data_IF_944497052658
#
_entry.id   IF_944497052658
#
_cell.length_a   1.000
_cell.length_b   1.000
_cell.length_c   1.000
_cell.angle_alpha   90.00
_cell.angle_beta   90.00
_cell.angle_gamma   90.00
#
_symmetry.space_group_name_H-M   'P 1'
#
loop_
_entity.id
_entity.type
_entity.pdbx_description
1 polymer ?
#
# COMPACT_ATOMS: atom_id res chain seq x y z
N UNK A 1 -25.23 11.65 -15.81
CA UNK A 1 -25.43 10.84 -14.19
C UNK A 1 -23.79 11.41 -14.17
N UNK A 2 -23.90 11.71 -12.96
CA UNK A 2 -22.05 12.03 -12.22
C UNK A 2 -21.77 10.55 -11.94
N UNK A 3 -20.85 10.65 -12.41
CA UNK A 3 -19.94 9.70 -11.87
C UNK A 3 -18.95 10.13 -10.81
N UNK A 4 -19.77 9.70 -9.28
CA UNK A 4 -18.98 9.71 -8.42
C UNK A 4 -17.66 9.34 -8.28
N UNK A 5 -16.85 9.68 -9.16
CA UNK A 5 -15.00 9.18 -8.45
C UNK A 5 -15.13 8.95 -7.05
N UNK A 6 -15.32 7.82 -6.70
CA UNK A 6 -15.40 7.93 -5.21
C UNK A 6 -13.66 7.24 -4.78
N UNK A 7 -12.97 7.62 -4.12
CA UNK A 7 -11.84 7.25 -3.28
C UNK A 7 -12.30 6.01 -2.07
N UNK A 8 -11.33 5.51 -2.55
CA UNK A 8 -11.14 4.18 -1.12
C UNK A 8 -9.98 4.22 -0.50
N UNK A 9 -9.95 4.28 1.03
CA UNK A 9 -8.86 4.35 1.39
C UNK A 9 -8.26 2.93 1.91
N UNK A 10 -7.08 2.49 1.48
CA UNK A 10 -6.30 1.15 1.67
C UNK A 10 -5.39 1.88 2.77
N UNK A 11 -5.91 1.52 3.86
CA UNK A 11 -5.31 1.08 5.04
C UNK A 11 -4.14 -0.20 5.25
N UNK A 12 -2.98 0.22 5.75
CA UNK A 12 -2.13 -0.69 6.16
C UNK A 12 -1.15 -0.56 7.30
N UNK A 13 -0.68 -1.35 8.56
CA UNK A 13 0.18 -1.55 9.38
C UNK A 13 1.39 -1.47 9.36
N UNK A 14 1.95 -0.57 9.66
CA UNK A 14 3.21 -0.04 9.75
C UNK A 14 4.21 -0.07 11.28
N UNK A 15 5.07 -0.93 11.56
CA UNK A 15 5.53 -0.57 13.06
C UNK A 15 6.13 0.84 13.10
N UNK A 16 6.24 1.44 14.36
CA UNK A 16 7.09 2.61 14.43
C UNK A 16 8.16 2.83 14.03
N UNK A 17 9.16 2.42 13.16
CA UNK A 17 10.42 2.44 13.12
C UNK A 17 10.51 2.47 11.49
N UNK A 18 9.56 1.42 10.71
CA UNK A 18 9.18 1.83 9.36
C UNK A 18 8.32 2.97 9.01
N UNK A 19 7.25 3.47 10.31
CA UNK A 19 6.69 4.82 9.90
C UNK A 19 8.17 6.04 9.81
N UNK A 20 8.74 6.08 10.33
CA UNK A 20 10.08 6.99 10.56
C UNK A 20 10.88 6.93 9.34
N UNK A 21 11.26 5.72 8.83
CA UNK A 21 11.68 5.77 7.56
C UNK A 21 11.16 5.87 6.25
N UNK A 22 9.96 5.97 6.60
CA UNK A 22 8.99 6.75 5.51
C UNK A 22 8.92 8.11 5.40
N UNK A 23 9.04 8.63 6.54
CA UNK A 23 9.05 10.26 7.39
C UNK A 23 10.04 10.95 6.43
N UNK A 24 11.48 10.03 6.73
CA UNK A 24 12.97 10.41 6.26
C UNK A 24 12.57 10.28 4.64
N UNK A 25 12.34 9.59 4.17
CA UNK A 25 12.22 9.42 2.36
C UNK A 25 11.48 10.87 1.57
N UNK A 26 10.35 11.14 2.84
CA UNK A 26 9.29 11.83 2.20
C UNK A 26 10.15 12.98 2.40
N UNK A 27 10.67 13.54 3.53
CA UNK A 27 11.64 15.04 3.24
C UNK A 27 12.43 14.49 2.60
N UNK A 28 13.47 13.68 2.38
CA UNK A 28 14.56 13.75 1.79
C UNK A 28 14.35 13.82 0.37
N UNK A 29 13.32 13.60 -0.30
CA UNK A 29 12.51 13.24 -1.70
C UNK A 29 11.51 14.67 -2.14
N UNK A 30 11.01 15.11 -1.13
CA UNK A 30 10.35 15.79 -1.70
C UNK A 30 8.61 16.00 -1.35
N UNK A 31 8.73 14.81 -0.82
CA UNK A 31 6.94 14.32 -0.63
C UNK A 31 6.35 15.26 -0.02
N UNK A 32 5.01 15.29 -0.40
CA UNK A 32 3.74 16.19 0.78
C UNK A 32 3.28 14.96 2.28
N UNK A 33 3.52 13.80 1.86
CA UNK A 33 2.97 13.12 2.86
C UNK A 33 3.61 11.91 2.84
N UNK A 34 3.84 10.72 3.72
CA UNK A 34 3.66 9.58 3.90
C UNK A 34 2.69 8.76 2.44
N UNK A 35 1.39 9.42 2.63
CA UNK A 35 0.02 9.03 1.98
C UNK A 35 0.34 9.05 0.99
N UNK A 36 1.11 10.04 0.13
CA UNK A 36 1.70 10.34 -1.08
C UNK A 36 2.84 9.11 -2.03
N UNK A 37 3.59 8.70 -0.93
CA UNK A 37 4.18 7.53 -1.24
C UNK A 37 4.12 6.38 -1.64
N UNK A 38 2.75 5.78 -0.76
CA UNK A 38 2.02 5.18 -0.38
C UNK A 38 1.10 5.11 -1.84
N UNK A 39 0.63 6.08 -2.51
CA UNK A 39 -0.49 6.29 -3.41
C UNK A 39 0.52 6.09 -4.96
N UNK A 40 1.82 6.66 -4.51
CA UNK A 40 2.86 6.63 -5.93
C UNK A 40 3.40 5.16 -6.10
N UNK A 41 3.35 4.49 -4.97
CA UNK A 41 4.31 2.75 -4.90
C UNK A 41 2.74 1.76 -5.38
N UNK A 42 1.16 2.17 -5.14
CA UNK A 42 0.51 1.29 -5.49
C UNK A 42 -0.18 1.69 -7.02
N UNK A 43 0.48 3.22 -7.31
CA UNK A 43 0.15 3.65 -8.88
C UNK A 43 0.98 2.71 -9.74
N UNK A 44 2.55 2.55 -9.68
CA UNK A 44 3.67 2.19 -10.15
C UNK A 44 2.99 0.93 -9.86
N UNK A 45 2.76 0.19 -9.03
CA UNK A 45 2.60 -1.45 -8.99
C UNK A 45 1.52 -2.00 -10.02
N UNK A 46 0.08 -1.23 -9.78
CA UNK A 46 -1.04 -1.00 -10.84
C UNK A 46 -0.50 -0.95 -12.09
N UNK A 47 0.38 -0.19 -12.70
CA UNK A 47 0.92 0.07 -13.82
C UNK A 47 1.87 -0.95 -14.60
N UNK A 48 2.54 -1.49 -13.56
CA UNK A 48 3.48 -2.56 -13.68
C UNK A 48 2.62 -4.15 -13.98
N UNK A 49 1.73 -4.17 -13.05
CA UNK A 49 1.64 -5.33 -13.13
C UNK A 49 -0.24 -5.86 -13.98
N UNK A 50 -0.57 -4.73 -14.03
CA UNK A 50 -2.16 -4.69 -15.06
C UNK A 50 -1.87 -3.72 -16.67
N UNK A 51 -0.92 -3.54 -17.20
CA UNK A 51 -0.90 -2.78 -17.73
C UNK A 51 -1.88 -2.16 -19.25
N UNK A 52 -2.65 -3.85 -19.61
CA UNK A 52 -3.59 -3.48 -20.17
C UNK A 52 -4.69 -2.79 -20.03
N UNK A 53 -4.80 -2.90 -18.68
CA UNK A 53 -6.27 -1.82 -18.25
C UNK A 53 -5.70 -0.36 -17.54
N UNK A 54 -4.58 -0.03 -17.51
CA UNK A 54 -4.10 1.27 -17.61
C UNK A 54 -4.36 2.33 -18.51
N UNK A 55 -5.02 3.40 -17.43
CA UNK A 55 -5.77 4.25 -19.05
C UNK A 55 -4.59 5.31 -19.34
N UNK A 56 -3.25 5.62 -18.66
CA UNK A 56 -2.56 6.02 -18.81
C UNK A 56 -1.60 5.70 -19.71
N UNK A 57 -1.26 6.93 -20.69
CA UNK A 57 -0.87 7.09 -22.27
C UNK A 57 0.86 7.09 -21.78
N UNK A 58 1.36 8.16 -20.82
CA UNK A 58 2.80 8.20 -20.57
C UNK A 58 3.30 6.82 -19.88
N UNK A 59 4.84 6.68 -20.75
CA UNK A 59 5.27 5.82 -20.38
C UNK A 59 5.60 5.51 -18.86
N UNK A 60 5.67 4.35 -17.58
CA UNK A 60 6.92 4.58 -16.55
C UNK A 60 8.12 4.62 -16.64
N UNK A 61 8.39 5.27 -16.08
CA UNK A 61 9.98 5.87 -16.18
C UNK A 61 10.61 4.11 -15.67
N UNK A 62 11.69 3.98 -16.75
CA UNK A 62 12.29 2.87 -16.78
C UNK A 62 12.87 1.84 -15.67
N UNK A 63 13.41 2.90 -14.63
CA UNK A 63 13.65 2.06 -13.31
C UNK A 63 12.65 1.49 -12.58
N UNK A 64 11.83 2.14 -12.87
CA UNK A 64 10.07 1.42 -12.07
C UNK A 64 9.71 0.59 -12.48
N UNK A 65 9.83 0.74 -14.30
CA UNK A 65 9.35 -0.75 -14.61
C UNK A 65 10.17 -2.05 -14.56
N UNK A 66 11.46 -2.04 -14.38
CA UNK A 66 12.46 -2.71 -14.28
C UNK A 66 12.63 -3.43 -12.74
N UNK A 67 11.89 -2.17 -11.49
CA UNK A 67 11.87 -3.03 -10.23
C UNK A 67 10.79 -4.09 -10.24
N UNK A 68 9.85 -4.10 -11.11
CA UNK A 68 8.52 -4.84 -11.26
C UNK A 68 8.42 -5.68 -12.47
N UNK A 69 9.16 -5.86 -13.35
CA UNK A 69 9.71 -6.99 -14.56
C UNK A 69 9.91 -8.37 -13.44
N UNK A 70 10.78 -8.23 -12.72
CA UNK A 70 11.42 -9.26 -12.35
C UNK A 70 10.42 -10.45 -11.00
N UNK A 71 9.30 -9.36 -10.83
CA UNK A 71 8.63 -9.95 -10.21
C UNK A 71 7.44 -10.95 -10.26
N UNK A 72 7.35 -10.83 -11.17
CA UNK A 72 6.60 -12.13 -12.28
C UNK A 72 6.74 -13.66 -11.59
N UNK A 73 8.08 -13.64 -11.21
CA UNK A 73 8.64 -15.63 -10.81
C UNK A 73 8.56 -15.13 -9.30
N UNK A 74 8.65 -14.09 -8.74
CA UNK A 74 8.81 -13.85 -7.22
C UNK A 74 7.78 -14.74 -6.19
N UNK A 75 8.34 -15.67 -5.50
CA UNK A 75 7.50 -15.86 -4.55
C UNK A 75 6.98 -15.63 -3.65
N UNK A 76 5.78 -15.13 -2.54
CA UNK A 76 5.31 -14.21 -2.08
C UNK A 76 6.12 -14.49 -0.84
N UNK A 77 7.23 -14.16 -0.49
CA UNK A 77 8.01 -14.33 0.96
C UNK A 77 7.53 -12.72 1.75
N UNK A 78 6.50 -12.75 1.89
CA UNK A 78 5.89 -12.02 2.59
C UNK A 78 4.89 -11.72 3.57
N UNK A 79 5.16 -12.97 4.66
CA UNK A 79 4.14 -13.15 5.69
C UNK A 79 3.70 -11.88 6.77
N UNK A 80 2.65 -11.23 6.33
CA UNK A 80 2.15 -10.28 7.20
C UNK A 80 1.83 -10.88 8.14
N UNK A 81 2.47 -10.95 9.27
CA UNK A 81 1.83 -11.95 10.94
C UNK A 81 0.59 -10.77 10.85
N UNK A 82 -0.53 -11.40 10.85
CA UNK A 82 -1.78 -10.74 11.16
C UNK A 82 -2.17 -11.09 12.61
N UNK A 83 -1.52 -9.37 13.07
CA UNK A 83 -1.85 -9.00 14.55
C UNK A 83 -3.62 -8.96 14.73
N UNK A 84 -4.04 -9.50 14.51
CA UNK A 84 -5.14 -10.06 14.90
C UNK A 84 -5.78 -9.92 16.40
N UNK A 85 -5.38 -9.40 17.10
CA UNK A 85 -5.82 -9.59 18.29
C UNK A 85 -7.26 -9.52 18.23
N UNK A 86 -8.02 -10.39 18.19
CA UNK A 86 -9.11 -10.38 18.38
C UNK A 86 -9.68 -10.27 19.72
N UNK A 87 -10.52 -8.68 19.81
CA UNK A 87 -11.39 -8.12 21.23
C UNK A 87 -12.16 -9.63 21.45
N UNK A 88 -11.50 -10.49 22.15
CA UNK A 88 -12.68 -11.20 23.18
C UNK A 88 -13.73 -10.66 23.77
N UNK A 89 -14.57 -9.77 23.19
CA UNK A 89 -15.68 -9.77 23.74
C UNK A 89 -16.59 -10.89 24.16
N UNK A 90 -16.14 -11.40 25.38
CA UNK A 90 -17.51 -12.13 26.12
C UNK A 90 -17.79 -11.35 27.41
N UNK A 91 -18.99 -11.68 26.91
CA UNK A 91 -20.27 -10.38 28.28
C UNK A 91 -19.83 -11.14 29.94
N UNK A 92 -19.80 -10.16 30.65
CA UNK A 92 -20.36 -9.93 31.81
C UNK A 92 -20.74 -11.65 32.07
N UNK A 93 -20.58 -12.25 32.72
CA UNK A 93 -21.43 -13.31 33.45
C UNK A 93 -21.96 -12.74 35.21
N UNK A 94 -22.69 -12.53 35.79
CA UNK A 94 -22.96 -12.42 37.22
C UNK A 94 -23.59 -13.83 37.23
N UNK A 95 -23.03 -14.14 38.56
CA UNK A 95 -23.56 -15.19 39.16
C UNK A 95 -22.40 -15.54 40.63
N UNK A 96 -22.26 -15.46 41.46
CA UNK A 96 -23.01 -15.27 42.42
C UNK A 96 -23.54 -14.49 43.90
#
# INVERSE_FOLDING_TARGET
MANKTGTRKVYSRVTPETYRRLEYIRSKYGFKSVYEIIQSLVHCFLRAADKDNDQQVEPLPYEVERMFDELSEGEKHVEFERTYKRKASAKSVNNE
#
